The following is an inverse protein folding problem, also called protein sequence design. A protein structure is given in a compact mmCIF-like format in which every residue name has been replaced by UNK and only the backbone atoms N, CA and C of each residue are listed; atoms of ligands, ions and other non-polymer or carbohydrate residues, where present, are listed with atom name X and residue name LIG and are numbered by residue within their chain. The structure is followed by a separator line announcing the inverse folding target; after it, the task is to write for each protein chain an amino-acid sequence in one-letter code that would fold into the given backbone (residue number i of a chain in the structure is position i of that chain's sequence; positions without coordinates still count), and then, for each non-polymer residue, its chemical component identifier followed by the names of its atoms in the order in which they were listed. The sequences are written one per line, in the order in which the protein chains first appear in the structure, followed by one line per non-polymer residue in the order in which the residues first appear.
data_IF_460893216526
#
_entry.id   IF_460893216526
#
_cell.length_a   1.000
_cell.length_b   1.000
_cell.length_c   1.000
_cell.angle_alpha   90.00
_cell.angle_beta   90.00
_cell.angle_gamma   90.00
#
_symmetry.space_group_name_H-M   'P 1'
#
loop_
_entity.id
_entity.type
_entity.pdbx_description
1 polymer ?
#
# COMPACT_ATOMS: atom_id res chain seq x y z
N UNK A 1 15.98 -15.29 4.58
CA UNK A 1 15.76 -15.60 3.66
C UNK A 1 14.85 -14.52 2.91
N UNK A 2 15.13 -13.91 1.43
CA UNK A 2 14.69 -13.36 0.60
C UNK A 2 13.54 -13.99 0.02
N UNK A 3 12.88 -13.40 -0.70
CA UNK A 3 12.09 -14.16 -1.44
C UNK A 3 12.88 -14.30 -3.10
N UNK A 4 13.77 -13.65 -3.77
CA UNK A 4 14.76 -14.36 -4.34
C UNK A 4 15.53 -15.83 -3.91
N UNK A 5 15.61 -15.70 -2.70
CA UNK A 5 16.37 -16.95 -2.18
C UNK A 5 15.73 -18.52 -2.54
N UNK A 6 14.36 -17.61 -2.36
CA UNK A 6 13.20 -19.04 -2.31
C UNK A 6 12.29 -19.34 -3.76
N UNK A 7 12.16 -18.56 -4.45
CA UNK A 7 11.75 -18.52 -5.40
C UNK A 7 12.80 -18.51 -6.94
N UNK A 8 13.82 -18.00 -6.98
CA UNK A 8 15.05 -18.31 -7.45
C UNK A 8 14.59 -17.07 -8.93
N UNK A 9 14.33 -16.40 -8.47
CA UNK A 9 14.27 -15.19 -9.40
C UNK A 9 14.37 -13.59 -8.54
N UNK A 10 14.43 -12.38 -9.47
CA UNK A 10 14.86 -10.76 -8.83
C UNK A 10 13.79 -10.46 -8.81
N UNK A 11 12.60 -10.82 -9.96
CA UNK A 11 11.66 -10.44 -10.23
C UNK A 11 10.26 -9.96 -9.07
N UNK A 12 9.65 -8.58 -9.64
CA UNK A 12 8.75 -8.17 -8.58
C UNK A 12 7.72 -9.77 -7.92
N UNK A 13 7.77 -9.59 -6.96
CA UNK A 13 6.59 -10.52 -6.42
C UNK A 13 6.99 -11.83 -6.66
N UNK A 14 8.22 -12.42 -6.97
CA UNK A 14 8.60 -13.40 -7.72
C UNK A 14 7.71 -14.06 -9.39
N UNK A 15 7.48 -12.85 -9.90
CA UNK A 15 6.81 -13.20 -10.91
C UNK A 15 5.58 -13.49 -11.16
N UNK A 16 4.70 -13.20 -10.09
CA UNK A 16 3.19 -13.27 -8.64
C UNK A 16 2.37 -11.99 -9.79
N UNK A 17 1.43 -12.25 -10.12
CA UNK A 17 0.78 -11.28 -10.32
C UNK A 17 -0.05 -10.86 -8.83
N UNK A 18 -0.04 -9.67 -8.36
CA UNK A 18 -0.47 -9.10 -7.05
C UNK A 18 -1.70 -8.20 -7.16
N UNK A 19 -2.96 -8.69 -6.62
CA UNK A 19 -3.84 -7.84 -6.73
C UNK A 19 -4.13 -7.05 -5.38
N UNK A 20 -4.10 -5.72 -5.31
CA UNK A 20 -4.59 -4.99 -3.67
C UNK A 20 -5.42 -4.71 -3.23
N UNK A 21 -6.19 -5.03 -2.38
CA UNK A 21 -7.91 -4.25 -2.34
C UNK A 21 -7.21 -3.82 -1.31
N UNK A 22 -8.18 -2.80 -1.09
CA UNK A 22 -8.45 -2.32 0.75
C UNK A 22 -9.32 -0.74 0.11
N UNK A 23 -9.84 -0.15 1.31
CA UNK A 23 -10.10 0.74 1.54
C UNK A 23 -8.97 1.88 2.16
N UNK A 24 -8.37 3.04 1.95
CA UNK A 24 -7.43 3.72 2.37
C UNK A 24 -8.03 4.58 3.79
N UNK A 25 -8.94 4.86 3.63
CA UNK A 25 -9.98 5.98 4.59
C UNK A 25 -10.16 4.47 5.77
N UNK A 26 -9.75 3.74 5.92
CA UNK A 26 -9.92 2.66 7.27
C UNK A 26 -8.76 2.80 8.23
N UNK A 27 -9.11 2.42 9.19
CA UNK A 27 -7.91 2.48 10.17
C UNK A 27 -6.92 2.01 9.80
N UNK A 28 -5.36 3.00 9.78
CA UNK A 28 -4.00 2.35 9.99
C UNK A 28 -4.13 1.14 10.66
N UNK A 29 -3.11 -0.03 10.13
CA UNK A 29 -2.64 -1.12 10.44
C UNK A 29 -2.10 -0.50 12.57
N UNK A 30 -2.43 -1.09 12.83
CA UNK A 30 -2.19 -1.47 14.43
C UNK A 30 -0.41 -1.53 14.74
N UNK A 31 -0.49 0.22 15.24
CA UNK A 31 1.11 1.24 15.32
C UNK A 31 2.09 0.07 16.27
N UNK A 32 2.43 -1.19 15.45
CA UNK A 32 3.64 -1.99 16.39
C UNK A 32 5.37 -1.36 16.33
N UNK A 33 5.78 -1.90 17.21
CA UNK A 33 7.29 -1.45 17.32
C UNK A 33 7.79 -2.27 16.11
N UNK A 34 7.96 -1.17 15.20
CA UNK A 34 9.05 -2.52 13.96
C UNK A 34 9.99 -2.88 14.08
N UNK A 35 10.08 -4.30 13.28
CA UNK A 35 11.19 -5.19 13.19
C UNK A 35 11.95 -4.31 12.80
N UNK A 36 12.40 -3.73 11.90
CA UNK A 36 13.51 -2.40 11.36
C UNK A 36 13.41 -1.43 11.55
N UNK A 37 14.73 -1.17 11.86
CA UNK A 37 15.01 0.43 12.52
C UNK A 37 14.86 1.27 11.12
N UNK A 38 14.07 2.49 11.35
CA UNK A 38 14.12 3.51 10.02
C UNK A 38 15.15 4.44 10.15
N UNK A 39 15.51 3.59 9.00
CA UNK A 39 17.01 4.31 7.97
C UNK A 39 16.52 6.08 7.31
N UNK A 40 17.74 6.49 7.78
CA UNK A 40 17.46 8.07 7.14
C UNK A 40 17.98 8.20 5.95
N UNK A 41 17.44 9.01 4.46
CA UNK A 41 17.56 8.84 3.35
C UNK A 41 19.01 8.89 2.87
N UNK A 42 19.53 10.06 4.29
CA UNK A 42 20.49 10.69 3.65
C UNK A 42 21.70 9.40 4.08
N UNK A 43 21.84 8.42 4.95
CA UNK A 43 22.47 7.13 5.45
C UNK A 43 22.11 6.14 3.93
N UNK A 44 20.81 6.05 4.00
CA UNK A 44 20.72 5.18 2.56
C UNK A 44 21.61 5.72 1.71
N UNK A 45 21.48 7.00 1.13
CA UNK A 45 22.26 7.33 0.00
C UNK A 45 24.19 7.33 0.33
N UNK A 46 24.77 7.89 1.42
CA UNK A 46 26.11 7.64 2.09
C UNK A 46 26.55 5.97 1.81
N UNK A 47 25.49 5.02 2.53
CA UNK A 47 25.93 3.75 2.66
C UNK A 47 26.02 2.97 1.04
N UNK A 48 24.43 3.39 0.70
CA UNK A 48 23.80 2.08 -0.90
C UNK A 48 24.91 2.93 -1.95
N UNK A 49 24.83 4.15 -1.97
CA UNK A 49 25.38 4.82 -2.85
C UNK A 49 23.47 5.34 -3.79
N UNK A 50 23.93 4.91 -5.00
CA UNK A 50 22.90 5.30 -6.20
C UNK A 50 22.03 4.08 -6.01
N UNK A 51 21.69 3.23 -5.44
CA UNK A 51 21.23 1.79 -4.87
C UNK A 51 19.73 2.56 -4.06
N UNK A 52 18.91 3.18 -4.68
CA UNK A 52 17.56 3.93 -4.60
C UNK A 52 17.03 2.65 -3.52
N UNK A 53 16.22 3.09 -2.53
CA UNK A 53 14.89 2.07 -1.94
C UNK A 53 13.92 2.46 -3.04
N UNK A 54 13.67 1.52 -3.58
CA UNK A 54 12.36 1.37 -4.55
C UNK A 54 11.02 1.54 -4.04
N UNK A 55 10.46 2.32 -4.64
CA UNK A 55 9.12 2.43 -4.19
C UNK A 55 7.90 1.66 -4.88
N UNK A 56 8.33 0.31 -4.87
CA UNK A 56 7.21 -0.57 -5.42
C UNK A 56 5.87 0.11 -6.03
N UNK A 57 4.76 0.82 -4.65
CA UNK A 57 4.16 1.08 -5.04
C UNK A 57 3.69 2.30 -5.93
N UNK A 58 5.04 3.18 -6.30
CA UNK A 58 4.79 4.08 -7.39
C UNK A 58 5.14 3.21 -8.75
N UNK A 59 6.50 2.48 -8.44
CA UNK A 59 6.77 1.63 -9.86
C UNK A 59 5.97 0.65 -10.53
N UNK A 60 5.37 0.12 -9.89
CA UNK A 60 5.11 -1.41 -10.46
C UNK A 60 3.22 -1.38 -9.75
N UNK A 61 2.46 -0.20 -9.28
CA UNK A 61 1.49 -0.87 -9.27
C UNK A 61 0.49 0.34 -9.55
N UNK A 62 -0.34 0.05 -10.98
CA UNK A 62 -1.50 0.56 -11.11
C UNK A 62 -2.79 0.58 -10.05
N UNK A 63 -2.92 1.67 -10.37
CA UNK A 63 -4.43 1.95 -9.23
C UNK A 63 -5.80 2.59 -9.63
N UNK A 64 -6.99 1.61 -9.41
CA UNK A 64 -8.37 2.17 -10.10
C UNK A 64 -9.47 2.27 -8.33
N UNK A 65 -10.19 3.32 -8.89
CA UNK A 65 -10.87 3.15 -7.73
C UNK A 65 -12.41 3.15 -8.02
N UNK A 66 -13.04 2.13 -7.15
CA UNK A 66 -14.49 1.49 -7.12
C UNK A 66 -15.01 2.92 -6.39
N UNK A 67 -15.83 3.43 -7.05
CA UNK A 67 -17.08 4.69 -6.79
C UNK A 67 -18.36 4.34 -6.56
N UNK A 68 -18.41 3.14 -6.51
CA UNK A 68 -20.50 2.32 -6.34
C UNK A 68 -20.57 2.08 -4.77
N UNK A 69 -21.06 2.33 -4.38
CA UNK A 69 -21.52 2.17 -3.16
C UNK A 69 -22.99 1.30 -2.84
N UNK A 70 -22.36 0.12 -2.96
CA UNK A 70 -23.85 -0.97 -2.62
C UNK A 70 -24.77 -0.64 -1.39
N UNK A 71 -23.33 -0.70 -0.45
CA UNK A 71 -23.91 -0.97 1.21
C UNK A 71 -24.99 0.18 1.90
N UNK A 72 -24.76 1.54 0.99
CA UNK A 72 -25.52 2.93 1.72
C UNK A 72 -26.73 2.71 0.97
N UNK A 73 -27.19 2.00 -0.41
CA UNK A 73 -27.97 1.99 -1.07
C UNK A 73 -29.39 2.22 -0.42
N UNK A 74 -29.84 3.32 -1.25
CA UNK A 74 -31.46 3.19 -0.80
C UNK A 74 -31.71 4.32 0.31
N UNK A 75 -30.29 4.79 1.15
CA UNK A 75 -30.09 6.20 1.81
C UNK A 75 -28.94 7.04 1.55
N UNK A 76 -29.32 8.16 0.97
CA UNK A 76 -28.34 8.44 0.32
C UNK A 76 -28.21 9.92 1.19
N UNK A 77 -29.02 9.87 2.34
CA UNK A 77 -28.60 10.89 3.66
C UNK A 77 -27.10 10.26 4.20
N UNK A 78 -27.58 9.41 4.61
CA UNK A 78 -26.50 8.57 4.98
C UNK A 78 -25.22 8.65 4.56
N UNK A 79 -25.23 7.83 3.35
CA UNK A 79 -24.12 7.97 2.42
C UNK A 79 -23.53 9.40 2.51
N UNK A 80 -23.53 10.29 2.05
CA UNK A 80 -22.88 12.19 2.02
C UNK A 80 -22.55 12.25 3.50
N UNK A 81 -22.99 11.96 4.54
CA UNK A 81 -22.53 11.52 5.91
C UNK A 81 -21.53 11.14 6.10
N UNK A 82 -21.06 9.86 5.75
CA UNK A 82 -20.16 8.97 5.55
C UNK A 82 -18.54 9.54 4.77
N UNK A 83 -19.54 9.97 3.57
CA UNK A 83 -18.29 10.97 2.36
C UNK A 83 -17.53 12.48 3.02
N UNK A 84 -18.65 12.47 4.01
CA UNK A 84 -18.52 14.01 4.42
C UNK A 84 -17.32 13.69 5.50
N UNK A 85 -17.37 12.75 6.55
CA UNK A 85 -16.72 12.00 7.69
C UNK A 85 -15.56 11.40 7.06
N UNK A 86 -15.34 10.91 5.62
CA UNK A 86 -14.22 10.24 4.87
C UNK A 86 -14.26 8.97 5.59
N UNK A 87 -15.53 8.31 5.65
CA UNK A 87 -15.80 6.79 5.74
C UNK A 87 -16.51 5.97 4.93
N UNK A 88 -16.70 6.40 3.76
CA UNK A 88 -17.57 5.71 2.59
C UNK A 88 -16.60 6.06 1.61
N UNK A 89 -16.43 4.89 0.71
CA UNK A 89 -15.95 5.29 -0.89
C UNK A 89 -16.91 4.97 -1.56
#
# INVERSE_FOLDING_TARGET
MRLEDILGTDEWFGFKNILFVGDLLQLPPINGRPVFNKISNKLVKTRLGAANAVNIWKETVEYDELTINERQKGDETFLRCLILLGMAV
#
